data_IF_981269790836
#
_entry.id   IF_981269790836
#
_cell.length_a   1.000
_cell.length_b   1.000
_cell.length_c   1.000
_cell.angle_alpha   90.00
_cell.angle_beta   90.00
_cell.angle_gamma   90.00
#
_symmetry.space_group_name_H-M   'P 1'
#
loop_
_entity.id
_entity.type
_entity.pdbx_description
1 polymer ?
#
# COMPACT_ATOMS: atom_id res chain seq x y z
N UNK A 1 -56.11 68.81 41.07
CA UNK A 1 -55.71 68.16 39.85
C UNK A 1 -55.08 67.06 39.73
N UNK A 2 -55.93 65.73 40.05
CA UNK A 2 -55.00 64.13 39.89
C UNK A 2 -55.55 63.67 38.76
N UNK A 3 -54.67 63.48 37.58
CA UNK A 3 -54.88 62.37 36.73
C UNK A 3 -54.63 60.84 36.77
N UNK A 4 -55.99 60.25 37.08
CA UNK A 4 -55.83 58.60 37.25
C UNK A 4 -55.16 57.87 35.96
N UNK A 5 -54.07 57.18 36.29
CA UNK A 5 -53.58 55.89 35.50
C UNK A 5 -54.06 54.77 35.69
N UNK A 6 -54.70 54.23 34.73
CA UNK A 6 -55.38 52.72 34.64
C UNK A 6 -53.57 51.96 33.97
N UNK A 7 -53.78 50.49 34.68
CA UNK A 7 -52.87 49.43 34.03
C UNK A 7 -53.91 48.91 32.72
N UNK A 8 -53.46 48.95 31.69
CA UNK A 8 -53.26 47.95 31.21
C UNK A 8 -52.76 46.78 30.99
N UNK A 9 -53.59 45.47 31.26
CA UNK A 9 -53.32 43.95 31.56
C UNK A 9 -52.93 43.66 29.65
N UNK A 10 -51.39 43.21 29.90
CA UNK A 10 -51.28 42.40 28.41
C UNK A 10 -50.59 41.23 28.72
N UNK A 11 -51.61 40.59 28.05
CA UNK A 11 -51.78 38.80 28.29
C UNK A 11 -50.83 38.57 27.25
N UNK A 12 -49.70 37.79 27.44
CA UNK A 12 -48.65 37.51 26.50
C UNK A 12 -48.75 35.75 26.25
N UNK A 13 -49.41 35.57 25.08
CA UNK A 13 -50.16 34.29 24.58
C UNK A 13 -48.46 33.47 24.32
N UNK A 14 -47.29 32.97 25.11
CA UNK A 14 -45.66 32.17 24.68
C UNK A 14 -46.47 31.01 23.79
N UNK A 15 -46.75 30.97 22.68
CA UNK A 15 -46.93 29.36 22.03
C UNK A 15 -45.63 29.30 21.76
N UNK A 16 -45.22 27.70 22.53
CA UNK A 16 -44.20 27.16 22.44
C UNK A 16 -43.75 26.21 21.04
N UNK A 17 -42.90 26.84 20.02
CA UNK A 17 -42.49 26.05 19.33
C UNK A 17 -41.24 25.40 19.45
N UNK A 18 -41.55 23.87 20.34
CA UNK A 18 -41.29 22.83 20.11
C UNK A 18 -40.36 22.24 18.81
N UNK A 19 -39.10 22.67 18.52
CA UNK A 19 -38.27 22.54 16.94
C UNK A 19 -38.10 21.11 17.54
N UNK A 20 -38.51 20.16 16.94
CA UNK A 20 -38.01 18.96 16.69
C UNK A 20 -36.47 19.05 15.73
N UNK A 21 -35.86 19.13 16.41
CA UNK A 21 -34.38 18.86 16.41
C UNK A 21 -34.74 17.45 15.58
N UNK A 22 -34.97 16.99 14.59
CA UNK A 22 -34.34 15.52 14.07
C UNK A 22 -32.97 15.50 13.54
N UNK A 23 -31.74 15.14 14.42
CA UNK A 23 -31.14 15.10 14.01
C UNK A 23 -30.08 13.75 13.14
N UNK A 24 -30.82 13.79 11.68
CA UNK A 24 -30.46 12.62 10.98
C UNK A 24 -29.35 12.56 11.44
N UNK A 25 -28.57 11.52 11.97
CA UNK A 25 -27.38 11.17 11.93
C UNK A 25 -26.98 10.73 10.37
N UNK A 26 -25.78 11.78 9.89
CA UNK A 26 -25.44 11.48 8.81
C UNK A 26 -24.61 10.16 9.04
N UNK A 27 -25.13 9.14 8.83
CA UNK A 27 -24.39 7.82 8.32
C UNK A 27 -23.42 8.36 7.53
N UNK A 28 -21.92 8.55 7.91
CA UNK A 28 -20.99 8.86 6.77
C UNK A 28 -20.37 7.88 5.85
N UNK A 29 -20.95 8.04 4.73
CA UNK A 29 -21.14 7.10 3.43
C UNK A 29 -19.96 6.54 3.42
N UNK A 30 -20.01 5.54 3.95
CA UNK A 30 -18.27 4.30 3.45
C UNK A 30 -17.80 4.70 2.21
N UNK A 31 -16.34 4.34 2.33
CA UNK A 31 -15.28 4.44 0.81
C UNK A 31 -16.44 3.56 -0.15
N UNK A 32 -16.85 2.33 0.34
CA UNK A 32 -17.73 1.24 -0.71
C UNK A 32 -18.93 2.34 -1.19
N UNK A 33 -20.11 2.63 -0.09
CA UNK A 33 -20.78 3.59 -0.84
C UNK A 33 -20.36 4.27 -1.56
N UNK A 34 -19.45 5.78 -1.71
CA UNK A 34 -18.66 6.69 -2.42
C UNK A 34 -18.75 5.50 -3.92
N UNK A 35 -17.94 4.73 -3.69
CA UNK A 35 -17.10 3.60 -5.13
C UNK A 35 -18.45 3.35 -5.64
N UNK A 36 -19.54 2.94 -5.37
CA UNK A 36 -20.55 2.25 -5.90
C UNK A 36 -21.94 3.28 -6.10
N UNK A 37 -21.53 4.50 -5.70
CA UNK A 37 -22.55 5.85 -6.45
C UNK A 37 -21.52 6.45 -7.91
N UNK A 38 -20.63 6.81 -7.56
CA UNK A 38 -19.58 7.37 -8.90
C UNK A 38 -19.44 6.03 -9.62
N UNK A 39 -19.77 4.51 -9.74
CA UNK A 39 -18.96 3.64 -10.43
C UNK A 39 -18.10 3.68 -10.70
N UNK A 40 -17.01 4.12 -9.99
CA UNK A 40 -15.67 3.91 -10.36
C UNK A 40 -14.78 4.00 -8.85
N UNK A 41 -13.68 3.19 -8.72
CA UNK A 41 -12.98 3.01 -7.95
C UNK A 41 -11.20 3.74 -8.20
N UNK A 42 -10.42 4.00 -7.41
CA UNK A 42 -9.32 4.86 -7.36
C UNK A 42 -8.10 3.74 -6.83
N UNK A 43 -7.60 3.30 -7.43
CA UNK A 43 -6.21 2.44 -6.90
C UNK A 43 -5.12 2.69 -7.19
N UNK A 44 -4.51 3.18 -6.27
CA UNK A 44 -2.71 3.43 -6.10
C UNK A 44 -2.03 1.83 -6.60
N UNK A 45 -1.00 2.07 -7.67
CA UNK A 45 -0.42 0.97 -8.24
C UNK A 45 1.27 1.26 -8.15
N UNK A 46 2.06 0.84 -7.68
CA UNK A 46 3.56 0.70 -8.28
C UNK A 46 3.67 0.92 -9.88
N UNK A 47 4.44 1.75 -10.41
CA UNK A 47 5.43 1.91 -11.57
C UNK A 47 6.32 1.30 -11.97
N UNK A 48 7.19 1.12 -10.85
CA UNK A 48 8.82 0.61 -10.86
C UNK A 48 9.08 -0.80 -10.42
N UNK A 49 7.90 -1.46 -9.95
CA UNK A 49 8.24 -2.76 -9.25
C UNK A 49 8.16 -4.14 -9.92
N UNK A 50 8.64 -4.20 -11.07
CA UNK A 50 8.17 -5.21 -11.91
C UNK A 50 8.44 -6.87 -11.12
N UNK A 51 8.29 -7.80 -11.20
CA UNK A 51 6.77 -8.32 -12.28
C UNK A 51 5.45 -7.63 -11.55
N UNK A 52 5.37 -6.85 -10.44
CA UNK A 52 3.74 -6.53 -9.69
C UNK A 52 3.51 -4.90 -10.85
N UNK A 53 4.60 -4.04 -10.48
CA UNK A 53 3.56 -3.39 -11.37
C UNK A 53 4.76 -2.28 -11.88
N UNK A 54 4.51 -1.84 -13.05
CA UNK A 54 5.50 -1.19 -13.96
C UNK A 54 5.07 -1.00 -15.20
N UNK A 55 5.72 0.04 -15.84
CA UNK A 55 4.99 0.94 -17.20
C UNK A 55 6.04 -0.29 -18.50
N UNK A 56 4.59 -0.70 -19.55
CA UNK A 56 4.88 -1.41 -20.41
C UNK A 56 5.83 -0.63 -21.16
N UNK A 57 5.88 -1.53 -22.56
CA UNK A 57 6.40 -0.93 -23.92
C UNK A 57 5.49 -0.14 -24.82
N UNK A 58 4.75 -0.53 -24.43
CA UNK A 58 3.35 0.24 -24.95
C UNK A 58 2.73 1.52 -23.58
N UNK A 59 3.62 1.76 -23.09
CA UNK A 59 3.22 3.04 -21.84
C UNK A 59 2.11 2.62 -20.89
N UNK A 60 1.08 1.25 -20.79
CA UNK A 60 0.57 0.96 -20.17
C UNK A 60 1.39 0.37 -19.13
N UNK A 61 0.35 0.26 -17.53
CA UNK A 61 0.74 -0.07 -16.27
C UNK A 61 0.64 -1.35 -16.90
N UNK A 62 1.19 -2.48 -16.16
CA UNK A 62 1.37 -3.73 -16.09
C UNK A 62 1.59 -4.49 -15.41
N UNK A 63 1.79 -5.41 -14.41
CA UNK A 63 2.12 -6.81 -13.33
C UNK A 63 1.05 -7.52 -12.59
N UNK A 64 1.35 -7.71 -11.56
CA UNK A 64 0.55 -8.90 -10.67
C UNK A 64 -0.25 -7.56 -10.32
N UNK A 65 0.02 -6.62 -9.92
CA UNK A 65 -0.84 -5.45 -9.20
C UNK A 65 -1.62 -5.00 -9.41
N UNK A 66 -0.93 -4.59 -11.02
CA UNK A 66 -2.19 -4.02 -12.22
C UNK A 66 -3.07 -5.00 -12.06
N UNK A 67 -2.94 -6.30 -12.47
CA UNK A 67 -4.05 -7.35 -12.55
C UNK A 67 -4.88 -7.36 -11.43
N UNK A 68 -4.40 -7.95 -10.73
CA UNK A 68 -5.19 -7.60 -8.96
C UNK A 68 -6.18 -6.25 -9.02
N UNK A 69 -5.63 -5.19 -9.26
CA UNK A 69 -6.44 -4.11 -9.53
C UNK A 69 -8.06 -4.16 -10.29
N UNK A 70 -7.24 -4.34 -11.34
CA UNK A 70 -8.10 -4.67 -12.51
C UNK A 70 -9.50 -5.98 -12.21
N UNK A 71 -9.35 -7.31 -11.58
CA UNK A 71 -10.06 -8.17 -10.95
C UNK A 71 -11.37 -7.81 -10.08
N UNK A 72 -10.28 -6.41 -8.95
CA UNK A 72 -11.13 -6.29 -7.92
C UNK A 72 -12.25 -5.37 -8.71
N UNK A 73 -11.79 -4.33 -9.78
CA UNK A 73 -12.87 -3.09 -10.02
C UNK A 73 -14.01 -4.07 -11.05
N UNK A 74 -13.72 -5.05 -11.87
CA UNK A 74 -14.29 -6.09 -12.27
C UNK A 74 -15.73 -6.72 -11.79
N UNK A 75 -14.80 -7.51 -10.23
CA UNK A 75 -15.59 -7.74 -9.34
C UNK A 75 -16.76 -6.99 -8.60
N UNK A 76 -16.23 -5.87 -8.85
CA UNK A 76 -17.03 -5.08 -8.24
C UNK A 76 -18.36 -3.61 -8.63
N UNK A 77 -17.87 -4.47 -10.72
CA UNK A 77 -18.68 -3.58 -11.57
C UNK A 77 -18.53 -2.44 -11.62
N UNK A 78 -17.39 -1.82 -11.29
CA UNK A 78 -17.03 -0.36 -11.17
C UNK A 78 -15.93 -0.32 -12.33
N UNK A 79 -15.75 0.90 -13.06
CA UNK A 79 -14.95 1.49 -13.49
C UNK A 79 -13.26 1.66 -13.16
N UNK A 80 -12.06 1.28 -13.29
CA UNK A 80 -11.27 1.23 -12.80
C UNK A 80 -10.31 2.87 -13.05
N UNK A 81 -9.47 3.69 -11.97
CA UNK A 81 -8.88 4.69 -11.93
C UNK A 81 -7.49 4.44 -11.54
N UNK A 82 -6.30 3.73 -12.56
CA UNK A 82 -5.45 3.48 -11.84
C UNK A 82 -4.20 5.04 -11.42
N UNK A 83 -3.76 5.05 -10.08
CA UNK A 83 -2.80 6.16 -10.28
C UNK A 83 -1.79 5.81 -9.44
N UNK A 84 -0.47 6.15 -9.77
CA UNK A 84 0.98 5.78 -9.89
C UNK A 84 1.17 6.47 -8.28
N UNK A 85 2.48 5.69 -7.76
CA UNK A 85 2.29 6.14 -6.53
C UNK A 85 3.78 5.54 -6.22
N UNK A 86 4.70 6.24 -5.34
CA UNK A 86 6.19 5.38 -5.00
C UNK A 86 5.73 5.52 -3.28
N UNK A 87 6.94 4.16 -2.79
CA UNK A 87 6.34 3.53 -1.70
C UNK A 87 5.94 4.72 -0.38
N UNK A 88 7.02 5.59 -0.33
CA UNK A 88 6.69 6.78 0.63
C UNK A 88 5.25 7.07 0.54
N UNK A 89 4.35 7.19 -0.62
CA UNK A 89 3.14 7.79 -0.53
C UNK A 89 2.12 6.94 -0.78
N UNK A 90 2.09 5.66 -0.47
CA UNK A 90 1.23 4.44 -0.10
C UNK A 90 -0.04 5.01 1.02
N UNK A 91 0.58 5.00 1.94
CA UNK A 91 -0.31 5.57 3.69
C UNK A 91 -0.79 6.84 2.95
N UNK A 92 0.00 7.60 2.91
CA UNK A 92 -0.74 9.19 2.35
C UNK A 92 -2.00 9.26 1.53
N UNK A 93 -1.65 8.41 0.18
CA UNK A 93 -2.57 8.77 -0.41
C UNK A 93 -4.11 7.80 0.12
N UNK A 94 -4.11 7.30 0.88
CA UNK A 94 -5.16 6.28 1.78
C UNK A 94 -5.59 7.63 2.95
N UNK A 95 -4.78 8.03 3.59
CA UNK A 95 -4.99 9.00 4.62
C UNK A 95 -5.73 10.21 4.31
N UNK A 96 -5.45 10.64 2.82
CA UNK A 96 -6.04 11.61 2.30
C UNK A 96 -7.00 11.52 1.14
N UNK A 97 -7.46 10.03 0.73
CA UNK A 97 -8.60 10.08 0.23
C UNK A 97 -7.96 10.25 -1.01
N UNK A 98 -6.55 10.09 -1.71
CA UNK A 98 -6.46 10.22 -2.80
C UNK A 98 -6.38 8.83 -3.29
N UNK A 99 -6.59 7.52 -2.65
CA UNK A 99 -6.94 6.68 -3.57
C UNK A 99 -7.88 5.60 -2.53
N UNK A 100 -8.56 4.86 -3.11
CA UNK A 100 -9.61 3.90 -1.69
C UNK A 100 -8.60 2.85 -1.71
N UNK A 101 -7.96 2.35 -2.59
CA UNK A 101 -7.31 1.05 -2.31
C UNK A 101 -6.03 1.50 -3.00
N UNK A 102 -4.83 1.12 -2.00
CA UNK A 102 -3.64 1.00 -2.37
C UNK A 102 -3.21 -0.64 -2.60
N UNK A 103 -2.73 -1.16 -4.14
CA UNK A 103 -2.33 -2.37 -4.43
C UNK A 103 -1.38 -1.96 -4.80
N UNK A 104 0.36 -2.17 -3.92
CA UNK A 104 1.41 -1.76 -4.73
C UNK A 104 2.68 -2.53 -3.88
N UNK A 105 2.48 -3.71 -3.51
CA UNK A 105 3.81 -4.30 -2.96
C UNK A 105 3.50 -4.31 -1.13
N UNK A 106 2.29 -3.62 -0.90
CA UNK A 106 2.36 -3.48 0.36
C UNK A 106 2.32 -4.20 1.56
N UNK A 107 3.62 -4.38 2.27
CA UNK A 107 4.27 -5.61 3.29
C UNK A 107 3.27 -4.58 4.40
N UNK A 108 2.73 -5.65 5.78
CA UNK A 108 1.89 -5.32 6.91
C UNK A 108 3.11 -5.25 7.80
N UNK A 109 2.73 -4.58 8.80
CA UNK A 109 3.56 -3.76 10.11
C UNK A 109 2.56 -3.52 10.97
N UNK A 110 3.12 -3.32 12.43
CA UNK A 110 2.40 -2.33 13.42
C UNK A 110 2.28 -1.14 13.40
N UNK A 111 3.23 -0.78 12.85
CA UNK A 111 3.34 0.70 12.48
C UNK A 111 2.22 1.26 11.26
N UNK A 112 1.96 0.48 10.33
CA UNK A 112 1.30 0.61 9.36
C UNK A 112 -0.17 0.66 9.63
N UNK A 113 -0.25 -0.58 10.64
CA UNK A 113 -1.78 -1.27 11.34
C UNK A 113 -2.62 0.00 12.26
N UNK A 114 -1.50 1.19 12.90
CA UNK A 114 -2.15 2.28 13.76
C UNK A 114 -2.92 3.57 12.21
N UNK A 115 -2.56 3.27 11.25
CA UNK A 115 -2.92 4.41 10.64
C UNK A 115 -3.76 4.00 9.20
N UNK A 116 -3.68 2.54 8.83
CA UNK A 116 -4.45 2.06 7.63
C UNK A 116 -5.14 0.79 8.17
N UNK A 117 -6.21 0.03 7.38
CA UNK A 117 -6.42 -1.16 7.49
C UNK A 117 -5.70 -2.05 6.06
N UNK A 118 -5.81 -3.51 6.41
CA UNK A 118 -5.53 -4.29 5.49
C UNK A 118 -6.32 -5.72 5.17
N UNK A 119 -6.08 -5.93 3.77
CA UNK A 119 -7.31 -7.01 3.41
C UNK A 119 -6.46 -8.13 3.58
N UNK A 120 -7.01 -9.69 3.47
CA UNK A 120 -6.18 -10.49 3.37
C UNK A 120 -5.14 -10.45 2.53
N UNK A 121 -3.84 -11.51 2.58
CA UNK A 121 -2.85 -11.90 1.07
C UNK A 121 -3.73 -11.83 0.21
N UNK A 122 -3.05 -11.79 -0.74
CA UNK A 122 -2.70 -11.79 -2.17
C UNK A 122 -2.07 -12.39 -3.33
N UNK A 123 -0.75 -12.00 -2.62
CA UNK A 123 0.83 -12.71 -3.17
C UNK A 123 1.90 -13.05 -2.12
N UNK A 124 2.80 -14.08 -2.32
CA UNK A 124 3.63 -14.12 -1.71
C UNK A 124 5.07 -13.10 -2.06
N UNK A 125 5.51 -12.82 -0.71
CA UNK A 125 6.90 -12.00 -1.09
C UNK A 125 7.88 -11.67 -0.05
N UNK A 126 8.78 -11.28 -0.13
CA UNK A 126 9.81 -10.98 1.10
C UNK A 126 11.07 -10.44 0.64
N UNK A 127 11.77 -9.42 1.61
CA UNK A 127 12.46 -8.72 1.34
C UNK A 127 13.72 -9.31 1.99
N UNK A 128 15.12 -8.47 1.63
CA UNK A 128 15.86 -9.59 1.62
C UNK A 128 16.88 -8.25 1.30
N UNK A 129 18.51 -8.75 1.93
CA UNK A 129 19.57 -7.84 1.45
C UNK A 129 20.49 -8.46 0.43
N UNK A 130 20.72 -7.90 -0.80
CA UNK A 130 21.47 -8.68 -1.97
C UNK A 130 22.87 -7.82 -2.05
N UNK A 131 24.06 -8.25 -2.30
CA UNK A 131 25.82 -8.08 -2.77
C UNK A 131 26.04 -8.80 -3.59
N UNK A 132 27.17 -8.21 -4.13
CA UNK A 132 27.96 -9.30 -4.82
C UNK A 132 28.48 -10.57 -4.03
N UNK A 133 28.70 -11.48 -4.73
CA UNK A 133 29.14 -12.91 -4.07
C UNK A 133 30.63 -13.03 -3.60
N UNK A 134 31.16 -12.07 -3.43
CA UNK A 134 32.66 -11.70 -3.53
C UNK A 134 32.24 -10.59 -1.86
N UNK A 135 31.39 -10.33 -1.46
CA UNK A 135 31.10 -8.96 -0.24
C UNK A 135 30.50 -10.36 0.78
N UNK A 136 31.81 -10.22 2.07
CA UNK A 136 31.10 -11.32 2.70
C UNK A 136 30.16 -10.31 3.93
N UNK A 137 28.95 -10.92 3.32
CA UNK A 137 27.78 -10.40 4.75
C UNK A 137 26.91 -12.04 5.33
N UNK A 138 26.96 -12.24 6.53
CA UNK A 138 26.33 -13.08 6.88
C UNK A 138 25.03 -13.03 7.77
N UNK A 139 25.61 -11.60 8.40
CA UNK A 139 24.97 -11.29 10.16
C UNK A 139 24.64 -9.52 9.72
N UNK A 140 23.78 -9.13 10.77
CA UNK A 140 22.74 -7.70 10.16
C UNK A 140 24.79 -6.75 10.66
N UNK A 141 25.46 -7.61 11.52
CA UNK A 141 26.74 -6.72 11.83
C UNK A 141 27.64 -6.03 10.55
N UNK A 142 27.70 -7.34 10.01
CA UNK A 142 28.89 -6.99 8.83
C UNK A 142 28.14 -6.23 7.88
N UNK A 143 27.32 -5.58 8.04
CA UNK A 143 27.13 -3.91 7.02
C UNK A 143 27.49 -2.69 7.57
N UNK A 144 28.58 -3.02 8.41
CA UNK A 144 28.82 -2.18 9.10
C UNK A 144 30.19 -1.83 8.35
N UNK A 145 30.29 -0.32 8.02
CA UNK A 145 31.19 0.58 7.17
C UNK A 145 31.31 0.52 5.96
N UNK A 146 29.43 -0.36 5.17
CA UNK A 146 29.26 -0.39 4.09
C UNK A 146 28.13 0.91 3.47
N UNK A 147 27.88 0.95 2.54
CA UNK A 147 26.77 1.59 1.99
C UNK A 147 25.69 0.81 1.42
N UNK A 148 24.31 1.07 1.97
CA UNK A 148 23.31 0.04 1.78
C UNK A 148 22.54 1.12 1.04
N UNK A 149 21.77 0.60 -0.06
CA UNK A 149 20.60 1.53 -0.61
C UNK A 149 19.58 0.62 -0.31
N UNK A 150 18.55 1.84 -0.36
CA UNK A 150 17.23 1.14 0.07
C UNK A 150 16.12 2.21 -0.62
N UNK A 151 15.23 1.88 -0.61
CA UNK A 151 13.68 2.90 -1.24
C UNK A 151 13.18 3.15 -0.12
N UNK A 152 13.17 4.64 -0.19
CA UNK A 152 12.30 5.27 1.07
C UNK A 152 11.14 4.92 1.23
N UNK A 153 10.61 4.49 2.90
CA UNK A 153 9.05 3.93 3.39
C UNK A 153 8.68 2.47 2.83
N UNK A 154 10.02 1.88 2.01
CA UNK A 154 9.83 0.24 2.18
C UNK A 154 9.71 -0.72 2.89
N UNK A 155 9.38 -1.71 3.38
CA UNK A 155 9.51 -2.46 4.11
C UNK A 155 10.58 -2.95 4.41
N UNK A 156 11.35 -3.20 3.26
CA UNK A 156 12.97 -3.06 4.01
C UNK A 156 13.44 -2.01 4.39
N UNK A 157 13.65 -0.59 4.30
CA UNK A 157 14.16 0.49 4.67
C UNK A 157 13.41 0.29 6.10
N UNK A 158 12.53 -0.26 6.58
CA UNK A 158 12.12 0.06 7.68
C UNK A 158 12.34 -1.21 8.81
N UNK A 159 12.78 -2.57 8.05
CA UNK A 159 13.24 -3.56 8.42
C UNK A 159 14.60 -3.62 8.59
N UNK A 160 15.50 -3.03 7.51
CA UNK A 160 16.72 -2.70 8.05
C UNK A 160 17.08 -1.41 8.56
N UNK A 161 16.38 -0.28 9.07
CA UNK A 161 16.73 0.53 9.94
C UNK A 161 16.71 -0.35 11.24
N UNK A 162 15.77 -1.26 11.65
CA UNK A 162 16.21 -2.14 13.12
C UNK A 162 17.16 -2.83 13.31
N UNK A 163 17.73 -3.11 12.14
CA UNK A 163 19.09 -4.15 12.27
C UNK A 163 20.41 -3.76 12.01
N UNK A 164 20.49 -2.99 11.31
CA UNK A 164 21.60 -1.60 10.61
C UNK A 164 22.25 -1.39 11.80
N UNK A 165 23.87 -1.57 11.42
CA UNK A 165 24.98 -1.06 12.88
C UNK A 165 25.00 0.58 12.70
N UNK A 166 25.22 1.00 13.40
CA UNK A 166 25.05 2.99 13.44
C UNK A 166 26.11 3.27 12.00
N UNK A 167 27.23 2.51 11.85
CA UNK A 167 27.98 2.35 11.18
C UNK A 167 28.34 1.88 9.86
N UNK A 168 26.71 1.26 9.70
CA UNK A 168 26.73 1.53 7.88
C UNK A 168 25.66 2.97 7.52
N UNK A 169 26.32 3.09 6.15
CA UNK A 169 25.44 4.11 5.95
C UNK A 169 24.42 3.57 4.64
N UNK A 170 23.06 4.01 5.14
CA UNK A 170 22.10 3.73 4.80
C UNK A 170 21.43 5.08 4.09
N UNK A 171 21.38 4.81 2.60
CA UNK A 171 21.14 5.74 1.64
C UNK A 171 19.57 5.37 0.82
N UNK A 172 19.03 6.16 1.09
CA UNK A 172 17.13 5.99 0.73
C UNK A 172 16.96 6.87 -0.14
N UNK A 173 17.22 5.98 -1.24
CA UNK A 173 16.47 6.37 -2.54
C UNK A 173 14.53 6.75 -2.56
N UNK A 174 14.58 7.58 -3.65
CA UNK A 174 13.02 7.80 -3.89
C UNK A 174 12.01 6.77 -4.24
N UNK A 175 12.54 6.19 -5.02
CA UNK A 175 11.98 5.05 -6.12
C UNK A 175 13.11 3.66 -5.84
N UNK A 176 11.71 2.62 -6.49
CA UNK A 176 12.78 1.49 -6.73
C UNK A 176 13.91 1.83 -7.93
N UNK A 177 13.77 2.58 -9.31
CA UNK A 177 14.24 2.23 -10.07
C UNK A 177 15.86 2.86 -9.88
N UNK A 178 15.65 4.22 -9.06
CA UNK A 178 16.92 4.93 -8.27
C UNK A 178 17.82 4.45 -7.69
N UNK A 179 16.86 3.24 -6.47
CA UNK A 179 17.77 2.30 -5.87
C UNK A 179 18.61 1.34 -6.67
N UNK A 180 17.91 0.60 -7.49
CA UNK A 180 18.58 -0.60 -7.99
C UNK A 180 19.65 0.20 -9.01
N UNK A 181 19.30 1.07 -10.03
CA UNK A 181 20.46 2.24 -10.45
C UNK A 181 21.84 2.29 -9.61
N UNK A 182 21.60 2.84 -8.17
CA UNK A 182 22.60 3.05 -7.46
C UNK A 182 23.23 1.85 -7.56
N UNK A 183 22.69 0.53 -7.42
CA UNK A 183 23.26 -0.40 -6.99
C UNK A 183 24.17 -0.63 -8.27
N UNK A 184 23.94 -0.72 -9.29
CA UNK A 184 24.23 -1.32 -10.57
C UNK A 184 25.65 -0.56 -11.00
N UNK A 185 25.30 0.61 -10.82
CA UNK A 185 26.23 1.50 -10.91
C UNK A 185 27.60 1.74 -9.73
N UNK A 186 27.44 0.74 -8.72
CA UNK A 186 28.69 0.91 -7.35
C UNK A 186 28.40 2.11 -6.80
N UNK A 187 27.47 3.12 -7.19
CA UNK A 187 27.20 4.42 -6.03
C UNK A 187 26.72 3.55 -4.49
N UNK A 188 26.23 2.46 -4.60
CA UNK A 188 26.16 1.84 -3.55
C UNK A 188 26.78 0.27 -3.12
N UNK A 189 27.04 -0.55 -2.37
CA UNK A 189 27.88 -1.66 -2.26
C UNK A 189 27.02 -2.82 -1.82
N UNK A 190 25.48 -2.42 -1.46
CA UNK A 190 24.58 -3.43 -0.99
C UNK A 190 23.33 -2.83 -1.42
N UNK A 191 22.11 -3.75 -1.77
CA UNK A 191 20.99 -3.30 -1.63
C UNK A 191 20.26 -4.20 -1.07
N UNK A 192 19.33 -3.40 0.03
CA UNK A 192 18.28 -4.16 0.61
C UNK A 192 16.56 -3.89 -0.60
N UNK A 193 15.91 -4.64 -0.76
CA UNK A 193 14.83 -4.86 -1.80
C UNK A 193 14.32 -5.59 -1.27
N UNK A 194 13.03 -5.97 -2.28
CA UNK A 194 12.13 -7.06 -2.73
C UNK A 194 12.84 -8.33 -3.84
N UNK A 195 12.38 -9.43 -2.95
CA UNK A 195 12.92 -10.42 -3.93
C UNK A 195 12.67 -10.46 -5.62
N UNK A 196 11.93 -10.23 -6.50
CA UNK A 196 11.39 -9.71 -7.36
C UNK A 196 12.25 -9.10 -7.98
N UNK A 197 12.34 -7.52 -7.23
CA UNK A 197 12.67 -6.70 -8.28
C UNK A 197 14.78 -7.17 -7.65
N UNK A 198 15.46 -7.89 -7.17
CA UNK A 198 16.40 -8.35 -7.23
C UNK A 198 16.87 -9.33 -8.18
N UNK A 199 15.96 -10.19 -8.31
CA UNK A 199 15.28 -10.91 -9.47
C UNK A 199 15.43 -10.62 -11.01
N UNK A 200 14.97 -9.67 -10.82
CA UNK A 200 15.04 -8.97 -12.26
C UNK A 200 16.35 -8.38 -12.34
N UNK A 201 16.48 -7.49 -11.90
CA UNK A 201 18.00 -6.94 -11.61
C UNK A 201 19.28 -7.28 -11.76
N UNK A 202 19.10 -8.64 -11.41
CA UNK A 202 20.56 -9.94 -11.09
C UNK A 202 20.46 -10.31 -12.59
N UNK A 203 19.06 -10.69 -13.54
CA UNK A 203 18.59 -11.30 -14.68
C UNK A 203 19.04 -10.33 -16.23
N UNK A 204 19.29 -8.94 -15.65
CA UNK A 204 19.62 -7.83 -16.30
C UNK A 204 21.05 -7.69 -16.70
N UNK A 205 21.33 -7.71 -14.94
CA UNK A 205 23.21 -7.47 -14.77
C UNK A 205 24.14 -9.03 -14.08
N UNK A 206 23.99 -9.89 -14.82
CA UNK A 206 24.24 -11.15 -14.40
C UNK A 206 26.03 -10.81 -14.36
N UNK A 207 26.53 -9.88 -14.65
CA UNK A 207 28.09 -9.64 -14.37
C UNK A 207 28.55 -9.22 -13.31
N UNK A 208 27.06 -8.50 -12.21
CA UNK A 208 27.81 -8.21 -11.14
C UNK A 208 27.68 -9.48 -9.77
N UNK A 209 27.50 -10.38 -10.51
CA UNK A 209 27.58 -11.59 -9.94
C UNK A 209 26.62 -11.72 -8.26
N UNK A 210 25.58 -11.03 -8.37
CA UNK A 210 25.14 -10.62 -6.95
C UNK A 210 24.29 -11.95 -6.40
N UNK A 211 24.18 -12.01 -5.57
CA UNK A 211 23.03 -12.90 -4.70
C UNK A 211 22.79 -12.46 -3.72
N UNK A 212 21.72 -13.25 -2.78
CA UNK A 212 21.12 -13.30 -1.75
C UNK A 212 22.05 -13.28 -0.70
N UNK A 213 21.68 -11.98 0.78
CA UNK A 213 22.92 -12.38 1.91
C UNK A 213 22.11 -12.49 3.14
N UNK A 214 20.57 -11.55 3.15
CA UNK A 214 19.67 -11.23 4.45
C UNK A 214 18.48 -11.92 4.32
N UNK A 215 18.08 -12.32 5.03
CA UNK A 215 16.48 -12.00 4.83
C UNK A 215 16.10 -10.95 5.83
N UNK A 216 15.42 -9.81 5.57
CA UNK A 216 14.81 -8.84 6.54
C UNK A 216 13.79 -9.16 6.88
N UNK A 217 13.01 -9.87 5.79
CA UNK A 217 11.52 -10.48 6.25
C UNK A 217 10.49 -11.00 5.17
N UNK A 218 9.93 -11.94 6.18
CA UNK A 218 8.80 -12.58 5.01
C UNK A 218 7.47 -11.93 5.53
N UNK A 219 6.51 -11.14 4.39
CA UNK A 219 5.79 -10.70 4.25
C UNK A 219 5.16 -10.76 3.06
N UNK A 220 3.99 -11.14 2.90
CA UNK A 220 3.10 -11.18 2.04
C UNK A 220 2.47 -9.95 1.78
N UNK A 221 1.99 -9.93 0.01
CA UNK A 221 1.55 -8.37 0.20
C UNK A 221 -0.09 -8.64 0.70
N UNK A 222 -0.49 -7.06 0.86
CA UNK A 222 -1.98 -7.00 1.10
C UNK A 222 -1.98 -5.57 0.14
N UNK A 223 -3.47 -5.59 0.77
CA UNK A 223 -4.25 -4.38 -0.02
C UNK A 223 -4.36 -3.41 1.26
N UNK A 224 -4.02 -2.16 0.86
CA UNK A 224 -4.09 -1.26 2.27
C UNK A 224 -5.40 -0.54 1.65
N UNK A 225 -6.13 0.06 2.62
CA UNK A 225 -7.88 0.63 2.83
C UNK A 225 -7.32 1.76 3.76
N UNK A 226 -8.09 2.60 3.81
CA UNK A 226 -8.24 3.50 4.70
C UNK A 226 -8.45 3.22 6.21
N UNK A 227 -8.11 4.01 6.98
CA UNK A 227 -8.70 3.42 8.50
C UNK A 227 -9.76 3.26 8.92
N UNK A 228 -10.39 2.17 9.28
CA UNK A 228 -11.83 2.18 9.79
C UNK A 228 -13.06 2.20 8.82
N UNK A 229 -12.49 2.03 7.42
CA UNK A 229 -13.15 1.52 6.18
C UNK A 229 -13.76 -0.14 6.31
N UNK A 230 -14.07 -0.50 7.13
CA UNK A 230 -14.82 -2.07 7.06
C UNK A 230 -15.78 -2.33 6.06
N UNK A 231 -16.69 -1.60 5.25
CA UNK A 231 -17.46 -1.83 4.59
C UNK A 231 -16.60 -1.98 3.29
N UNK A 232 -15.51 -1.49 2.64
CA UNK A 232 -14.67 -1.71 1.38
C UNK A 232 -13.62 -2.68 2.08
N UNK A 233 -13.24 -2.68 3.13
CA UNK A 233 -11.84 -3.69 3.07
C UNK A 233 -13.16 -5.04 3.10
N UNK A 234 -13.81 -5.55 4.09
CA UNK A 234 -14.78 -6.67 3.86
C UNK A 234 -15.31 -7.10 2.31
N UNK A 235 -15.71 -6.13 1.66
CA UNK A 235 -15.94 -6.35 0.09
C UNK A 235 -14.81 -6.74 -0.49
N UNK A 236 -13.79 -6.14 -0.10
CA UNK A 236 -12.09 -6.94 -0.76
C UNK A 236 -11.75 -7.81 -0.74
N UNK A 237 -12.18 -8.44 0.67
CA UNK A 237 -11.48 -10.03 1.98
C UNK A 237 -12.46 -10.83 0.74
N UNK A 238 -14.21 -10.47 0.60
CA UNK A 238 -15.06 -11.35 -0.17
C UNK A 238 -13.89 -11.67 -1.77
N UNK A 239 -13.87 -10.64 -2.07
CA UNK A 239 -13.53 -11.09 -3.99
C UNK A 239 -12.16 -12.07 -3.81
N UNK A 240 -11.16 -11.17 -2.81
CA UNK A 240 -9.81 -12.05 -2.30
C UNK A 240 -9.95 -13.59 -2.38
N UNK A 241 -11.10 -13.91 -1.11
CA UNK A 241 -11.35 -15.23 -0.65
C UNK A 241 -11.98 -16.00 -2.11
N UNK A 242 -12.94 -15.53 -3.28
CA UNK A 242 -13.49 -16.01 -3.98
C UNK A 242 -12.36 -16.37 -5.16
N UNK A 243 -11.53 -15.37 -5.33
CA UNK A 243 -10.44 -15.51 -6.44
C UNK A 243 -9.61 -16.59 -5.78
N UNK A 244 -9.07 -16.70 -4.59
CA UNK A 244 -8.30 -17.99 -4.07
C UNK A 244 -8.97 -19.25 -4.66
N UNK A 245 -10.32 -18.94 -4.27
CA UNK A 245 -11.16 -20.43 -4.37
C UNK A 245 -11.16 -20.86 -5.74
N UNK A 246 -11.75 -19.94 -7.02
CA UNK A 246 -11.35 -19.99 -7.81
C UNK A 246 -9.85 -20.64 -8.61
N UNK A 247 -8.87 -20.49 -8.19
CA UNK A 247 -7.53 -20.06 -8.60
C UNK A 247 -7.48 -19.13 -9.44
N UNK A 248 -8.27 -17.92 -9.29
CA UNK A 248 -7.81 -16.51 -10.16
C UNK A 248 -6.48 -16.21 -9.66
N UNK A 249 -6.05 -16.19 -8.32
CA UNK A 249 -4.91 -15.51 -7.60
C UNK A 249 -3.81 -16.45 -8.15
N UNK A 250 -4.24 -17.54 -8.21
CA UNK A 250 -2.87 -18.46 -8.59
C UNK A 250 -2.47 -18.07 -10.56
N UNK A 251 -3.68 -18.42 -10.79
CA UNK A 251 -2.97 -18.08 -12.70
C UNK A 251 -2.55 -16.52 -12.30
N UNK A 252 -2.85 -15.56 -11.61
CA UNK A 252 -1.82 -14.25 -11.75
C UNK A 252 -0.73 -14.48 -11.21
N UNK A 253 -0.59 -15.57 -10.26
CA UNK A 253 0.98 -15.25 -9.40
C UNK A 253 1.69 -16.40 -10.41
N UNK A 254 1.18 -17.33 -11.36
CA UNK A 254 1.96 -18.04 -12.02
C UNK A 254 2.07 -17.09 -13.47
N UNK A 255 1.00 -16.41 -13.93
CA UNK A 255 1.27 -15.67 -15.04
C UNK A 255 2.19 -14.53 -14.84
N UNK A 256 3.16 -13.70 -13.42
CA UNK A 256 3.60 -12.67 -13.35
C UNK A 256 5.10 -13.27 -12.50
N UNK A 257 4.77 -14.69 -11.83
CA UNK A 257 6.11 -14.86 -10.63
C UNK A 257 6.32 -16.20 -11.12
N UNK A 258 5.71 -17.11 -12.06
CA UNK A 258 6.49 -18.06 -12.55
C UNK A 258 6.16 -19.35 -11.86
N UNK A 259 5.10 -18.78 -10.54
CA UNK A 259 4.67 -20.09 -9.40
C UNK A 259 3.40 -19.63 -8.80
N UNK A 260 2.83 -20.67 -8.35
CA UNK A 260 1.09 -20.08 -7.61
C UNK A 260 1.17 -19.43 -6.42
N UNK A 261 0.42 -18.76 -5.93
CA UNK A 261 0.50 -18.35 -4.79
C UNK A 261 0.78 -18.60 -3.68
N UNK A 262 0.68 -20.33 -3.54
CA UNK A 262 0.82 -21.18 -2.27
C UNK A 262 0.06 -20.46 -1.06
N UNK A 263 0.02 -20.99 0.37
CA UNK A 263 -0.53 -20.82 1.77
C UNK A 263 -0.15 -19.53 1.88
N UNK A 264 -1.72 -18.39 1.57
CA UNK A 264 -1.35 -17.51 2.33
C UNK A 264 -2.07 -16.84 3.28
N UNK A 265 -1.73 -15.95 4.15
CA UNK A 265 -2.63 -15.69 5.10
C UNK A 265 -4.01 -14.84 5.50
N UNK A 266 -4.64 -14.79 6.25
CA UNK A 266 -5.72 -13.97 5.91
C UNK A 266 -5.77 -12.42 6.52
#
# INVERSE_FOLDING_TARGET
>A
MSLQRRPFLALALTAGLAGLFNSTAAFADSALDGVMARKSITIAIPTDFPPYGFVGTDMAPQGLDVDMARLIAAKLGVAIELVPVTSANRIPYLQTHKADLVISTLGKNPEREKVIDFTAAYSPFFQAVFAPKTTALKTPADLAGKTVGVTRGAIEDMELTKIAPASADVKRFEDNNATVSAFVSGQVQVIATGASVAGNMMARNPQLGVEFKLLLKDSPNFIGVAKGDDKLRSKVNEIIAAARASGEIDKLCLKWLGRPAGDLPN
#
